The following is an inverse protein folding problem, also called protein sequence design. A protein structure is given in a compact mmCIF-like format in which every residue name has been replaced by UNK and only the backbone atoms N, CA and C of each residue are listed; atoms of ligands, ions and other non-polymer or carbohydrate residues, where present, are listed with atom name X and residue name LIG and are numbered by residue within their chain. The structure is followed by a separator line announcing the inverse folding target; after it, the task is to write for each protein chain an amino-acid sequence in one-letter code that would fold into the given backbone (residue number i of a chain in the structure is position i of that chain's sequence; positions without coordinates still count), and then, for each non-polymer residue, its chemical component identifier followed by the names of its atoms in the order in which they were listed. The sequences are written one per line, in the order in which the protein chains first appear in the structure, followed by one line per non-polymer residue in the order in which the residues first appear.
data_IF_479980312330
#
_entry.id   IF_479980312330
#
_cell.length_a   1.000
_cell.length_b   1.000
_cell.length_c   1.000
_cell.angle_alpha   90.00
_cell.angle_beta   90.00
_cell.angle_gamma   90.00
#
_symmetry.space_group_name_H-M   'P 1'
#
loop_
_entity.id
_entity.type
_entity.pdbx_description
1 polymer ?
#
# COMPACT_ATOMS: atom_id res chain seq x y z
N UNK A 1 2.41 15.87 -9.60
CA UNK A 1 1.45 15.53 -9.50
C UNK A 1 1.45 13.98 -9.25
N UNK A 2 1.88 12.80 -10.48
CA UNK A 2 1.62 11.41 -10.19
C UNK A 2 3.15 11.08 -9.30
N UNK A 3 4.04 11.88 -9.34
CA UNK A 3 5.54 11.46 -8.27
C UNK A 3 4.48 12.08 -6.51
N UNK A 4 4.18 12.78 -6.13
CA UNK A 4 3.88 13.49 -5.30
C UNK A 4 2.54 12.28 -4.36
N UNK A 5 1.47 11.90 -5.29
CA UNK A 5 0.36 10.55 -5.09
C UNK A 5 1.71 9.17 -4.69
N UNK A 6 2.33 9.04 -5.66
CA UNK A 6 3.12 7.89 -5.29
C UNK A 6 4.11 7.49 -4.17
N UNK A 7 4.90 8.70 -3.89
CA UNK A 7 5.75 8.82 -2.41
C UNK A 7 4.42 9.14 -1.26
N UNK A 8 4.12 9.75 -1.58
CA UNK A 8 2.86 10.46 -0.67
C UNK A 8 1.95 9.54 0.25
N UNK A 9 0.90 9.63 -0.72
CA UNK A 9 -0.85 9.32 -1.11
C UNK A 9 -0.87 8.09 -0.43
N UNK A 10 0.02 7.36 -1.72
CA UNK A 10 -0.12 5.91 -1.66
C UNK A 10 -0.04 5.09 -0.34
N UNK A 11 1.06 5.14 -0.16
CA UNK A 11 1.33 4.26 1.10
C UNK A 11 0.66 5.05 2.26
N UNK A 12 0.63 6.40 2.19
CA UNK A 12 -0.23 7.11 3.89
C UNK A 12 -1.61 6.57 3.88
N UNK A 13 -2.25 6.19 2.38
CA UNK A 13 -3.88 6.04 2.14
C UNK A 13 -4.06 4.03 3.03
N UNK A 14 -2.65 3.93 2.84
CA UNK A 14 -2.89 2.50 3.23
C UNK A 14 -3.16 1.77 4.57
N UNK A 15 -2.18 3.09 5.91
CA UNK A 15 -2.31 3.14 6.96
C UNK A 15 -3.79 3.92 7.31
N UNK A 16 -4.49 4.62 6.44
CA UNK A 16 -5.37 5.22 6.51
C UNK A 16 -6.86 4.47 7.10
N UNK A 17 -7.24 3.66 5.69
CA UNK A 17 -7.75 2.58 5.75
C UNK A 17 -8.05 1.19 6.47
N UNK A 18 -6.83 0.70 6.67
CA UNK A 18 -6.39 -0.04 7.38
C UNK A 18 -7.01 0.25 8.92
N UNK A 19 -6.40 1.21 9.63
CA UNK A 19 -6.87 1.93 11.05
C UNK A 19 -8.24 2.45 10.39
N UNK A 20 -9.08 2.84 9.37
CA UNK A 20 -10.77 3.07 9.44
C UNK A 20 -11.20 1.78 10.05
N UNK A 21 -10.67 0.59 9.32
CA UNK A 21 -11.55 -0.17 9.20
C UNK A 21 -11.30 -0.54 10.49
N UNK A 22 -10.22 -0.86 11.31
CA UNK A 22 -10.19 -2.32 12.28
C UNK A 22 -10.54 -1.10 13.57
N UNK A 23 -11.04 0.57 13.31
CA UNK A 23 -11.56 1.58 14.30
C UNK A 23 -13.00 1.28 14.47
N UNK A 24 -13.85 1.12 13.80
CA UNK A 24 -15.23 0.13 13.94
C UNK A 24 -15.05 -0.45 14.69
N UNK A 25 -14.27 -1.57 14.92
CA UNK A 25 -14.66 -3.25 15.59
C UNK A 25 -14.15 -2.55 17.04
N UNK A 26 -12.66 -1.98 17.21
CA UNK A 26 -12.17 -1.43 18.74
C UNK A 26 -13.12 -0.24 19.13
N UNK A 27 -14.09 0.66 18.49
CA UNK A 27 -14.59 1.45 19.35
C UNK A 27 -16.11 0.83 19.84
N UNK A 28 -16.58 -0.48 19.30
CA UNK A 28 -17.69 -1.12 19.53
C UNK A 28 -17.67 -1.99 20.40
N UNK A 29 -15.96 -3.04 20.80
CA UNK A 29 -15.50 -4.13 21.04
C UNK A 29 -16.57 -5.28 20.25
N UNK A 30 -16.17 -5.11 19.09
CA UNK A 30 -17.21 -6.01 17.99
C UNK A 30 -15.97 -7.10 17.61
N UNK A 31 -14.78 -6.87 18.04
CA UNK A 31 -13.74 -7.67 18.23
C UNK A 31 -14.54 -9.40 19.17
N UNK A 32 -14.59 -9.08 20.34
CA UNK A 32 -15.44 -10.13 21.46
C UNK A 32 -16.40 -10.59 20.54
N UNK A 33 -17.54 -10.00 19.84
CA UNK A 33 -18.84 -10.49 19.15
C UNK A 33 -18.47 -11.22 17.89
N UNK A 34 -17.26 -10.79 17.16
CA UNK A 34 -16.26 -11.40 16.24
C UNK A 34 -15.93 -13.11 16.53
N UNK A 35 -15.62 -13.15 17.80
CA UNK A 35 -14.99 -13.89 18.18
C UNK A 35 -15.60 -15.15 19.03
N UNK A 36 -16.88 -14.67 19.33
CA UNK A 36 -18.25 -15.95 19.38
C UNK A 36 -18.59 -16.47 18.55
N UNK A 37 -18.45 -15.92 17.52
CA UNK A 37 -19.02 -16.34 15.78
C UNK A 37 -18.13 -17.76 15.51
N UNK A 38 -18.66 -18.76 14.90
CA UNK A 38 -17.70 -19.81 14.37
C UNK A 38 -17.15 -19.75 12.93
N UNK A 39 -16.28 -18.39 13.04
CA UNK A 39 -15.45 -18.34 12.09
C UNK A 39 -14.15 -18.34 12.50
N UNK A 40 -13.20 -19.15 11.87
CA UNK A 40 -12.10 -19.30 11.33
C UNK A 40 -11.33 -17.70 11.70
N UNK A 41 -10.63 -17.62 12.52
CA UNK A 41 -10.12 -16.35 12.93
C UNK A 41 -9.25 -15.39 11.69
N UNK A 42 -8.30 -16.35 10.90
CA UNK A 42 -7.57 -16.52 9.79
C UNK A 42 -8.53 -15.71 8.68
N UNK A 43 -9.88 -15.98 8.42
CA UNK A 43 -10.91 -15.41 7.47
C UNK A 43 -11.35 -13.85 7.25
N UNK A 44 -11.42 -13.63 8.76
CA UNK A 44 -11.62 -12.59 9.06
C UNK A 44 -10.52 -11.52 8.87
N UNK A 45 -9.40 -11.68 9.20
CA UNK A 45 -8.01 -10.76 8.92
C UNK A 45 -7.80 -11.12 7.46
N UNK A 46 -8.07 -12.14 6.84
CA UNK A 46 -8.04 -12.21 5.32
C UNK A 46 -9.23 -11.45 4.30
N UNK A 47 -10.60 -11.20 5.12
CA UNK A 47 -11.17 -10.43 4.25
C UNK A 47 -11.15 -8.99 4.40
N UNK A 48 -10.29 -8.99 5.79
CA UNK A 48 -10.04 -7.19 5.63
C UNK A 48 -8.95 -6.53 4.70
N UNK A 49 -8.19 -7.85 4.85
CA UNK A 49 -7.08 -7.36 3.80
C UNK A 49 -7.06 -7.04 2.42
N UNK A 50 -8.03 -8.26 1.76
CA UNK A 50 -8.82 -7.75 0.59
C UNK A 50 -9.20 -6.52 0.35
N UNK A 51 -10.45 -6.15 1.06
CA UNK A 51 -11.10 -5.22 1.31
C UNK A 51 -10.37 -3.64 1.60
N UNK A 52 -9.10 -3.73 2.20
CA UNK A 52 -8.24 -3.06 2.04
C UNK A 52 -7.19 -2.37 0.80
N UNK A 53 -7.25 -3.80 0.25
CA UNK A 53 -6.25 -4.11 -1.07
C UNK A 53 -7.56 -3.72 -2.04
N UNK A 54 -8.66 -3.67 -1.85
CA UNK A 54 -9.64 -3.25 -3.12
C UNK A 54 -9.84 -2.13 -2.78
N UNK A 55 -10.31 -1.09 -2.08
CA UNK A 55 -10.43 0.06 -1.82
C UNK A 55 -8.74 1.27 -2.57
N UNK A 56 -7.89 0.50 -2.11
CA UNK A 56 -6.46 0.94 -2.82
C UNK A 56 -6.82 0.97 -4.16
N UNK A 57 -6.98 -0.12 -4.80
CA UNK A 57 -7.14 -0.56 -6.12
C UNK A 57 -8.16 0.10 -6.91
N UNK A 58 -9.00 0.80 -6.33
CA UNK A 58 -10.18 1.99 -6.76
C UNK A 58 -9.76 3.27 -6.46
N UNK A 59 -9.18 3.42 -5.25
CA UNK A 59 -8.29 5.23 -5.50
C UNK A 59 -7.22 5.05 -6.95
N UNK A 60 -6.47 3.57 -7.05
CA UNK A 60 -5.48 3.57 -8.30
C UNK A 60 -6.57 3.58 -9.25
N UNK A 61 -7.72 3.31 -9.39
CA UNK A 61 -8.53 3.37 -10.87
C UNK A 61 -9.00 4.90 -11.22
N UNK A 62 -9.27 5.59 -9.94
CA UNK A 62 -9.88 6.69 -9.86
C UNK A 62 -8.60 7.89 -10.38
N UNK A 63 -7.20 7.62 -9.74
CA UNK A 63 -6.61 8.46 -10.17
C UNK A 63 -6.19 8.36 -11.80
N UNK A 64 -6.07 6.94 -12.53
CA UNK A 64 -5.96 6.57 -13.84
C UNK A 64 -7.46 7.93 -14.23
N UNK A 65 -8.50 7.35 -14.17
CA UNK A 65 -9.46 8.43 -14.66
C UNK A 65 -8.88 9.69 -14.44
N UNK A 66 -8.86 10.11 -13.15
CA UNK A 66 -8.21 11.36 -13.25
C UNK A 66 -7.19 12.03 -14.32
N UNK A 67 -6.14 11.28 -14.91
CA UNK A 67 -4.98 11.77 -15.40
C UNK A 67 -5.47 11.82 -16.60
N UNK A 68 -6.12 10.73 -17.07
CA UNK A 68 -6.97 10.87 -18.36
C UNK A 68 -7.92 11.66 -18.88
N UNK A 69 -8.69 12.47 -17.59
CA UNK A 69 -9.10 13.33 -17.95
C UNK A 69 -8.61 14.79 -18.16
N UNK A 70 -7.61 15.11 -17.60
CA UNK A 70 -6.24 16.04 -17.37
C UNK A 70 -5.53 15.78 -19.21
N UNK A 71 -5.45 14.99 -19.17
CA UNK A 71 -4.88 14.98 -20.70
C UNK A 71 -5.95 15.53 -21.93
N UNK A 72 -7.08 14.96 -21.94
CA UNK A 72 -8.50 15.57 -22.58
C UNK A 72 -8.73 16.58 -22.32
N UNK A 73 -8.29 17.56 -21.13
CA UNK A 73 -8.72 18.89 -21.27
C UNK A 73 -7.45 19.98 -21.72
N UNK A 74 -6.63 19.48 -21.66
CA UNK A 74 -5.05 20.23 -21.70
C UNK A 74 -4.63 20.10 -23.05
N UNK A 75 -5.51 19.54 -23.97
CA UNK A 75 -6.01 19.34 -25.18
C UNK A 75 -4.21 18.96 -25.76
N UNK A 76 -3.74 18.03 -25.11
CA UNK A 76 -2.55 17.42 -25.70
C UNK A 76 -2.74 16.49 -27.40
N UNK A 77 -1.92 17.02 -28.10
CA UNK A 77 -2.23 16.48 -29.50
C UNK A 77 -1.76 15.01 -29.70
N UNK A 78 -0.95 14.32 -28.47
CA UNK A 78 -0.05 13.26 -28.42
C UNK A 78 -0.98 12.17 -27.88
N UNK A 79 -1.00 10.90 -28.24
CA UNK A 79 -1.48 10.10 -28.21
C UNK A 79 -1.42 9.56 -26.47
N UNK A 80 -2.43 8.97 -25.73
CA UNK A 80 -2.16 9.29 -24.79
C UNK A 80 -1.50 7.72 -24.04
N UNK A 81 -0.20 7.60 -23.62
CA UNK A 81 0.25 6.18 -23.50
C UNK A 81 -0.02 5.36 -22.11
N UNK A 82 -1.23 4.60 -22.71
CA UNK A 82 -2.15 3.57 -21.53
C UNK A 82 -1.07 2.91 -21.39
N UNK A 83 -0.04 2.27 -22.27
CA UNK A 83 0.75 1.30 -21.90
C UNK A 83 1.65 1.49 -20.48
N UNK A 84 2.26 2.53 -20.59
CA UNK A 84 3.13 2.90 -19.57
C UNK A 84 2.69 3.52 -18.35
N UNK A 85 1.23 4.44 -18.20
CA UNK A 85 0.03 4.52 -17.47
C UNK A 85 -0.64 3.66 -16.50
N UNK A 86 -0.89 2.57 -17.40
CA UNK A 86 -2.00 1.50 -16.84
C UNK A 86 -0.34 0.77 -16.16
N UNK A 87 0.44 0.12 -16.61
CA UNK A 87 1.53 -0.64 -15.90
C UNK A 87 2.34 -0.47 -14.96
N UNK A 88 2.57 1.46 -14.88
CA UNK A 88 2.60 2.06 -14.12
C UNK A 88 1.74 1.84 -11.98
N UNK A 89 0.53 2.15 -12.40
CA UNK A 89 -0.82 2.14 -11.59
C UNK A 89 -1.03 0.76 -11.00
N UNK A 90 -0.51 0.22 -12.22
CA UNK A 90 -0.91 -1.39 -11.41
C UNK A 90 -0.07 -2.16 -10.53
N UNK A 91 1.38 -1.70 -10.96
CA UNK A 91 2.45 -2.24 -10.28
C UNK A 91 2.83 -1.28 -8.87
N UNK A 92 2.51 0.33 -9.02
CA UNK A 92 2.41 1.07 -7.76
C UNK A 92 1.35 0.19 -6.41
N UNK A 93 0.11 -0.29 -7.17
CA UNK A 93 -1.02 -1.06 -6.39
C UNK A 93 -0.38 -2.50 -5.70
N UNK A 94 0.40 -2.89 -6.83
CA UNK A 94 0.82 -4.20 -6.17
C UNK A 94 1.94 -4.39 -4.87
N UNK A 95 2.80 -2.94 -5.32
CA UNK A 95 4.05 -2.41 -4.16
C UNK A 95 3.39 -2.14 -2.98
N UNK A 96 1.96 -1.77 -3.12
CA UNK A 96 1.29 -1.60 -1.00
C UNK A 96 1.20 -2.74 -0.98
N UNK A 97 0.93 -3.93 -1.43
CA UNK A 97 0.48 -4.85 -0.81
C UNK A 97 0.98 -5.19 0.38
N UNK A 98 2.25 -5.53 0.52
CA UNK A 98 3.50 -5.62 1.54
C UNK A 98 2.61 -4.33 2.69
N UNK A 99 2.51 -3.29 2.17
CA UNK A 99 2.31 -2.16 3.65
C UNK A 99 0.95 -1.95 4.24
N UNK A 100 0.08 -2.78 2.80
CA UNK A 100 -1.38 -2.92 3.52
C UNK A 100 -1.21 -3.78 4.62
N UNK A 101 -0.42 -5.10 4.63
CA UNK A 101 -0.61 -6.31 5.54
C UNK A 101 0.02 -5.90 6.46
N UNK A 102 1.06 -4.86 6.80
CA UNK A 102 1.48 -3.86 7.50
C UNK A 102 0.55 -3.51 8.63
N UNK A 103 0.27 -2.63 7.93
CA UNK A 103 -0.54 -1.38 8.71
C UNK A 103 -2.05 -1.87 9.20
N UNK A 104 -2.26 -3.24 8.47
CA UNK A 104 -4.28 -3.74 9.04
C UNK A 104 -3.09 -4.96 10.12
N UNK A 105 -1.99 -5.14 10.21
CA UNK A 105 -1.33 -5.95 11.54
C UNK A 105 -1.43 -5.04 12.84
N UNK A 106 -0.92 -4.15 12.18
CA UNK A 106 -0.78 -2.92 13.40
C UNK A 106 -1.91 -2.32 13.87
N UNK A 107 -2.98 -2.53 12.82
CA UNK A 107 -4.41 -1.47 13.45
C UNK A 107 -4.95 -2.79 13.81
N UNK A 108 -4.87 -3.97 13.92
CA UNK A 108 -5.23 -5.00 15.01
C UNK A 108 -4.34 -5.09 15.96
N UNK A 109 -3.49 -4.77 16.41
CA UNK A 109 -2.30 -4.76 17.63
C UNK A 109 -3.08 -3.80 18.38
N UNK A 110 -2.90 -2.60 18.01
CA UNK A 110 -3.18 -1.38 18.93
C UNK A 110 -4.57 -1.15 18.99
N UNK A 111 -5.31 -0.62 19.89
CA UNK A 111 -6.79 -0.08 19.91
C UNK A 111 -7.28 1.42 19.28
N UNK A 112 -5.86 1.82 19.53
CA UNK A 112 -6.08 3.56 19.07
C UNK A 112 -5.99 3.69 17.30
N UNK A 113 -6.56 4.49 17.09
CA UNK A 113 -6.74 5.34 15.23
C UNK A 113 -5.62 5.63 15.32
N UNK A 114 -5.09 6.59 16.46
CA UNK A 114 -3.40 7.34 16.19
C UNK A 114 -2.61 6.41 15.64
N UNK A 115 -2.30 5.29 16.65
CA UNK A 115 -0.92 4.28 16.80
C UNK A 115 -0.41 3.92 15.68
N UNK A 116 -1.51 3.30 14.93
CA UNK A 116 -1.11 2.68 13.58
C UNK A 116 -0.63 3.65 12.42
N UNK A 117 -1.38 5.06 11.89
CA UNK A 117 -1.38 6.70 11.23
C UNK A 117 -0.40 6.90 11.52
N UNK A 118 0.02 7.52 12.81
CA UNK A 118 1.49 7.70 13.43
C UNK A 118 2.77 6.86 12.53
N UNK A 119 2.60 5.71 12.95
CA UNK A 119 3.75 4.50 12.16
C UNK A 119 3.81 4.84 10.71
N UNK A 120 2.32 4.65 10.34
CA UNK A 120 2.66 5.18 8.74
C UNK A 120 3.40 5.68 8.38
N UNK A 121 3.39 7.35 8.99
CA UNK A 121 3.36 8.60 8.57
C UNK A 121 5.06 8.82 8.52
N UNK A 122 5.54 8.50 10.05
CA UNK A 122 7.04 8.00 10.22
C UNK A 122 7.85 7.42 9.19
N UNK A 123 7.44 6.07 9.08
CA UNK A 123 8.44 5.64 8.15
C UNK A 123 7.64 5.95 6.43
N UNK A 124 6.89 6.94 5.77
CA UNK A 124 6.21 6.97 4.60
C UNK A 124 7.33 8.32 4.38
N UNK A 125 7.45 9.12 5.61
CA UNK A 125 7.90 10.68 5.22
C UNK A 125 9.50 10.38 4.58
N UNK A 126 10.70 9.44 5.49
CA UNK A 126 11.92 9.67 5.09
C UNK A 126 12.16 8.85 3.50
N UNK A 127 11.21 8.27 3.37
CA UNK A 127 10.80 7.02 2.00
C UNK A 127 11.24 8.64 1.05
N UNK A 128 10.77 9.52 1.09
CA UNK A 128 11.01 10.73 0.03
C UNK A 128 12.78 10.86 -0.50
N UNK A 129 13.55 10.86 0.71
CA UNK A 129 14.78 10.84 0.70
C UNK A 129 15.48 9.64 0.72
N UNK A 130 15.46 8.79 0.82
CA UNK A 130 15.78 7.17 0.99
C UNK A 130 15.14 7.31 -0.59
N UNK A 131 14.37 6.97 -1.29
CA UNK A 131 14.05 6.64 -2.56
C UNK A 131 15.56 7.51 -3.39
N UNK A 132 15.55 8.36 -2.93
CA UNK A 132 16.65 9.30 -4.21
C UNK A 132 18.47 8.50 -3.78
N UNK A 133 18.59 7.54 -2.64
CA UNK A 133 19.46 7.13 -2.82
C UNK A 133 19.98 5.52 -3.34
N UNK A 134 20.54 5.72 -4.35
CA UNK A 134 21.13 4.36 -4.78
C UNK A 134 20.87 2.95 -4.09
N UNK A 135 22.18 3.16 -2.81
CA UNK A 135 22.18 2.34 -1.60
C UNK A 135 20.71 1.46 -1.41
N UNK A 136 20.11 2.22 -0.96
CA UNK A 136 19.07 2.61 0.07
C UNK A 136 17.61 2.31 -0.36
N UNK A 137 17.48 3.23 -1.26
CA UNK A 137 16.00 3.14 -2.03
C UNK A 137 15.57 1.63 -2.28
N UNK A 138 16.32 0.96 -3.19
CA UNK A 138 15.81 -0.10 -3.29
C UNK A 138 15.38 -1.27 -2.86
N UNK A 139 15.79 -0.92 -1.43
CA UNK A 139 15.72 -1.85 0.13
C UNK A 139 14.54 -1.73 0.74
N UNK A 140 13.86 -0.03 1.23
CA UNK A 140 12.73 0.59 1.87
C UNK A 140 11.91 -0.02 1.07
N UNK A 141 10.89 -0.48 2.00
CA UNK A 141 9.71 -1.34 1.69
C UNK A 141 8.71 -0.24 1.24
N UNK A 142 8.99 0.86 1.84
CA UNK A 142 7.80 2.39 2.09
C UNK A 142 8.23 3.13 0.65
N UNK A 143 9.61 3.07 -0.15
CA UNK A 143 10.02 3.54 -0.97
C UNK A 143 9.74 2.90 -2.52
N UNK A 144 8.82 1.42 -2.22
CA UNK A 144 8.52 0.79 -3.27
C UNK A 144 7.33 1.15 -3.74
N UNK A 145 6.38 1.79 -3.52
CA UNK A 145 5.15 2.09 -4.40
C UNK A 145 5.60 2.92 -5.17
N UNK A 146 6.90 4.54 -5.13
CA UNK A 146 7.21 5.16 -5.52
C UNK A 146 8.00 4.54 -6.56
N UNK A 147 8.76 3.84 -6.23
CA UNK A 147 10.10 3.37 -7.43
C UNK A 147 9.26 2.12 -8.67
N UNK A 148 8.48 1.54 -8.43
CA UNK A 148 7.88 0.66 -8.87
C UNK A 148 6.48 1.64 -10.25
N UNK A 149 5.86 2.62 -9.71
CA UNK A 149 5.27 3.62 -10.25
C UNK A 149 5.90 4.62 -11.21
N UNK A 150 7.18 4.59 -11.37
CA UNK A 150 8.19 5.48 -11.36
C UNK A 150 9.26 4.83 -12.75
N UNK A 151 9.14 3.38 -12.56
CA UNK A 151 10.30 2.57 -13.33
C UNK A 151 9.39 2.45 -14.76
N UNK A 152 8.68 2.15 -15.27
CA UNK A 152 8.06 2.13 -16.39
C UNK A 152 8.03 3.38 -17.50
N UNK A 153 8.15 4.36 -16.70
CA UNK A 153 8.54 5.79 -17.08
C UNK A 153 9.69 6.52 -17.57
N UNK A 154 10.52 5.57 -17.13
CA UNK A 154 11.83 5.94 -16.94
C UNK A 154 12.56 4.83 -18.02
N UNK A 155 11.78 4.43 -18.89
CA UNK A 155 12.91 3.16 -19.67
C UNK A 155 13.75 3.49 -20.55
N UNK A 156 15.18 3.09 -20.18
CA UNK A 156 16.67 3.80 -20.76
C UNK A 156 17.37 4.79 -19.94
N UNK A 157 16.84 4.99 -18.78
CA UNK A 157 18.05 5.86 -17.72
C UNK A 157 18.34 4.86 -16.81
N UNK A 158 20.10 5.49 -16.46
CA UNK A 158 21.13 4.86 -16.02
C UNK A 158 20.65 4.81 -14.28
N UNK A 159 19.43 5.67 -14.07
CA UNK A 159 19.03 4.85 -12.69
C UNK A 159 17.89 4.09 -12.66
N UNK A 160 17.86 2.79 -13.74
CA UNK A 160 16.67 1.84 -13.62
C UNK A 160 17.53 1.05 -12.80
N UNK A 161 16.97 0.84 -11.18
CA UNK A 161 16.71 -0.25 -10.19
C UNK A 161 16.57 -1.11 -11.01
N UNK A 162 17.19 -2.06 -10.14
CA UNK A 162 17.11 -4.19 -10.73
C UNK A 162 15.55 -4.05 -10.54
N UNK A 163 15.31 -4.25 -11.34
CA UNK A 163 13.33 -5.30 -11.23
C UNK A 163 13.24 -6.23 -10.13
N UNK A 164 14.61 -6.77 -10.43
CA UNK A 164 14.71 -7.97 -9.51
C UNK A 164 14.91 -8.10 -7.77
N UNK A 165 15.36 -6.71 -7.61
CA UNK A 165 15.72 -6.22 -6.13
C UNK A 165 14.24 -5.87 -5.99
N UNK A 166 13.56 -4.92 -6.66
CA UNK A 166 11.94 -4.89 -6.15
C UNK A 166 11.32 -5.71 -6.04
N UNK A 167 11.41 -6.97 -6.83
CA UNK A 167 10.23 -8.35 -7.03
C UNK A 167 10.82 -9.09 -5.62
N UNK A 168 12.08 -9.05 -5.37
CA UNK A 168 12.57 -9.40 -3.86
C UNK A 168 11.98 -8.91 -2.68
N UNK A 169 11.91 -7.72 -2.65
CA UNK A 169 11.54 -6.46 -1.69
C UNK A 169 9.83 -6.59 -1.42
N UNK A 170 9.49 -6.39 -2.17
CA UNK A 170 8.36 -6.59 -1.97
C UNK A 170 7.77 -7.98 -1.76
N UNK A 171 7.62 -9.11 -2.76
CA UNK A 171 7.57 -10.67 -2.20
C UNK A 171 7.98 -10.89 -0.97
N UNK A 172 9.16 -10.42 -0.56
CA UNK A 172 9.62 -10.77 0.25
C UNK A 172 8.92 -9.89 1.53
N UNK A 173 8.80 -8.79 2.03
CA UNK A 173 8.15 -8.37 2.91
C UNK A 173 6.42 -8.42 3.21
N UNK A 174 6.16 -8.49 1.45
CA UNK A 174 4.58 -9.46 1.64
C UNK A 174 4.63 -10.62 2.79
N UNK A 175 5.51 -11.35 2.32
CA UNK A 175 5.11 -12.96 2.92
C UNK A 175 5.84 -12.77 4.44
N UNK A 176 6.55 -11.52 5.23
CA UNK A 176 6.90 -11.52 6.45
C UNK A 176 5.71 -10.57 6.51
N UNK A 177 5.06 -9.87 6.38
CA UNK A 177 4.37 -8.82 6.86
C UNK A 177 2.89 -9.67 7.42
N UNK A 178 2.50 -10.49 6.36
CA UNK A 178 0.86 -10.98 6.14
C UNK A 178 1.02 -12.37 7.31
N UNK A 179 2.41 -12.91 6.66
CA UNK A 179 2.21 -14.47 7.93
C UNK A 179 2.55 -13.74 9.26
N UNK A 180 3.40 -12.77 9.42
CA UNK A 180 3.62 -12.18 10.84
C UNK A 180 2.09 -11.89 11.40
N UNK A 181 1.31 -10.76 10.91
CA UNK A 181 0.21 -10.52 11.01
C UNK A 181 -0.97 -11.65 11.29
N UNK A 182 -0.95 -12.61 9.98
CA UNK A 182 -2.12 -13.51 10.17
C UNK A 182 -2.07 -14.48 11.88
N UNK A 183 -0.31 -15.05 12.01
CA UNK A 183 -0.29 -15.49 12.87
C UNK A 183 -0.88 -15.16 14.09
N UNK A 184 -0.37 -13.41 14.31
CA UNK A 184 -0.48 -12.60 15.33
C UNK A 184 -1.98 -13.10 15.83
N UNK A 185 -3.05 -12.56 14.69
CA UNK A 185 -4.30 -12.37 15.10
C UNK A 185 -5.36 -13.56 15.03
N UNK A 186 -4.16 -14.58 14.55
CA UNK A 186 -4.78 -16.48 15.20
C UNK A 186 -4.54 -16.58 16.85
N UNK A 187 -3.47 -15.88 17.13
CA UNK A 187 -3.00 -16.29 18.69
C UNK A 187 -3.81 -15.18 19.65
N UNK A 188 -3.53 -14.14 19.19
CA UNK A 188 -4.83 -12.96 20.02
C UNK A 188 -6.24 -13.62 20.44
N UNK A 189 -6.33 -13.50 22.11
CA UNK A 189 -7.62 -14.29 22.53
C UNK A 189 -8.20 -12.69 22.58
N UNK A 190 -9.42 -12.69 22.18
CA UNK A 190 -10.67 -11.92 22.36
C UNK A 190 -11.60 -12.37 23.67
#
# INVERSE_FOLDING_TARGET
MVLTHATLLLPLITGVFATYICRYEHQQNAWKQLGALPLRRMHVYMSKYVLVAFLIGIIQALVLAGLFMVGLLQGFSDPFPWDSVVTSIFWGWVACLPLIALQLWVSTAWDSFAAPLAVNVVFTLPSILIANSENFGPWYPWAQPFLMMVQPLQEGSDFAVSLTTLFIVITGSFVVFLGSGSLYFSKKTM
#
